data_IF_633791086012
#
_entry.id   IF_633791086012
#
_cell.length_a   1.000
_cell.length_b   1.000
_cell.length_c   1.000
_cell.angle_alpha   90.00
_cell.angle_beta   90.00
_cell.angle_gamma   90.00
#
_symmetry.space_group_name_H-M   'P 1'
#
loop_
_entity.id
_entity.type
_entity.pdbx_description
1 polymer ?
#
# COMPACT_ATOMS: atom_id res chain seq x y z
N UNK A 1 0.82 13.76 -17.55
CA UNK A 1 1.20 15.09 -17.22
C UNK A 1 0.74 15.55 -15.95
N UNK A 2 -1.04 16.07 -16.36
CA UNK A 2 -1.76 16.58 -14.99
C UNK A 2 -2.48 15.45 -14.24
N UNK A 3 -2.33 14.37 -14.71
CA UNK A 3 -3.17 13.19 -14.23
C UNK A 3 -2.06 12.86 -12.73
N UNK A 4 -0.64 12.99 -12.76
CA UNK A 4 0.27 12.81 -11.98
C UNK A 4 0.20 13.71 -10.54
N UNK A 5 0.08 15.13 -10.68
CA UNK A 5 -0.17 15.79 -9.94
C UNK A 5 -1.30 16.03 -9.07
N UNK A 6 -2.90 15.40 -9.70
CA UNK A 6 -3.99 15.17 -8.67
C UNK A 6 -4.18 13.81 -8.24
N UNK A 7 -3.20 12.68 -8.68
CA UNK A 7 -2.68 11.74 -7.57
C UNK A 7 -2.15 12.14 -6.20
N UNK A 8 -0.80 13.10 -6.44
CA UNK A 8 -0.18 13.26 -5.57
C UNK A 8 -0.96 14.02 -4.58
N UNK A 9 -1.87 15.28 -4.82
CA UNK A 9 -2.61 15.78 -4.28
C UNK A 9 -3.67 14.93 -3.24
N UNK A 10 -4.14 13.97 -4.00
CA UNK A 10 -5.38 12.97 -3.20
C UNK A 10 -4.17 12.52 -1.98
N UNK A 11 -3.23 11.84 -2.13
CA UNK A 11 -2.33 11.26 -0.92
C UNK A 11 -2.05 12.01 0.15
N UNK A 12 -1.77 13.44 -0.41
CA UNK A 12 -1.48 14.69 0.85
C UNK A 12 -3.37 14.87 1.66
N UNK A 13 -4.20 14.67 0.89
CA UNK A 13 -5.57 14.78 1.26
C UNK A 13 -5.93 13.74 2.21
N UNK A 14 -5.35 12.65 2.10
CA UNK A 14 -6.03 11.17 2.39
C UNK A 14 -4.61 11.20 4.03
N UNK A 15 -4.06 11.88 4.03
CA UNK A 15 -2.87 12.00 5.10
C UNK A 15 -3.59 12.84 5.88
N UNK A 16 -3.98 14.26 5.41
CA UNK A 16 -4.29 15.04 6.64
C UNK A 16 -5.81 14.40 6.87
N UNK A 17 -6.23 13.88 6.41
CA UNK A 17 -7.71 13.47 6.78
C UNK A 17 -7.96 12.27 8.30
N UNK A 18 -6.55 12.01 8.28
CA UNK A 18 -6.00 10.77 9.33
C UNK A 18 -5.43 11.47 10.90
N UNK A 19 -5.98 12.26 11.51
CA UNK A 19 -5.26 12.67 12.61
C UNK A 19 -5.69 12.58 13.53
N UNK A 20 -6.38 10.76 13.74
CA UNK A 20 -7.24 10.52 14.58
C UNK A 20 -6.60 9.19 14.94
N UNK A 21 -5.60 7.95 14.26
CA UNK A 21 -4.64 7.17 15.34
C UNK A 21 -3.96 6.63 14.67
N UNK A 22 -3.05 5.52 15.21
CA UNK A 22 -2.13 4.85 14.34
C UNK A 22 -2.71 3.64 13.24
N UNK A 23 -2.62 3.64 11.97
CA UNK A 23 -3.02 2.33 11.35
C UNK A 23 -2.51 1.36 11.96
N UNK A 24 -1.56 1.18 12.65
CA UNK A 24 -1.74 -0.23 13.79
C UNK A 24 -2.41 -0.86 14.87
N UNK A 25 -3.10 0.30 15.44
CA UNK A 25 -4.11 0.16 16.08
C UNK A 25 -5.39 -0.01 15.09
N UNK A 26 -5.76 0.46 14.07
CA UNK A 26 -7.17 -0.15 13.19
C UNK A 26 -6.93 -0.85 12.02
N UNK A 27 -5.60 -1.56 11.85
CA UNK A 27 -5.27 -2.59 10.97
C UNK A 27 -5.15 -3.93 11.82
N UNK A 28 -5.31 -5.01 11.52
CA UNK A 28 -4.93 -6.30 11.42
C UNK A 28 -4.63 -7.21 10.20
N UNK A 29 -3.38 -7.54 9.74
CA UNK A 29 -3.52 -8.19 8.67
C UNK A 29 -2.17 -9.43 8.80
N UNK A 30 -2.53 -10.28 8.35
CA UNK A 30 -2.01 -11.51 7.62
C UNK A 30 -2.46 -12.57 6.85
N UNK A 31 -2.14 -13.52 6.74
CA UNK A 31 -2.29 -15.02 6.31
C UNK A 31 -2.37 -16.05 6.62
N UNK A 32 -1.77 -16.82 7.20
CA UNK A 32 -1.66 -18.18 8.25
C UNK A 32 -1.40 -17.58 9.25
N UNK A 33 -0.48 -16.70 9.45
CA UNK A 33 -0.49 -15.74 10.53
C UNK A 33 -0.23 -14.34 10.81
N UNK A 34 -0.56 -13.28 11.63
CA UNK A 34 -0.35 -12.47 11.54
C UNK A 34 0.55 -11.75 11.50
N UNK A 35 0.90 -10.27 10.74
CA UNK A 35 2.29 -9.17 10.60
C UNK A 35 1.80 -8.73 11.55
N UNK A 36 2.95 -8.32 12.35
CA UNK A 36 3.26 -7.46 13.27
C UNK A 36 3.56 -5.78 12.60
N UNK A 37 2.31 -4.81 12.85
CA UNK A 37 2.87 -3.96 12.14
C UNK A 37 3.27 -2.78 13.40
N UNK A 38 4.56 -2.04 12.92
CA UNK A 38 4.87 -1.06 13.58
C UNK A 38 4.36 0.00 13.83
N UNK A 39 4.18 0.44 15.44
CA UNK A 39 3.79 1.59 15.52
C UNK A 39 3.61 3.43 15.12
N UNK A 40 4.98 2.94 14.32
CA UNK A 40 5.19 4.15 13.36
C UNK A 40 4.74 4.34 12.23
N UNK A 41 3.70 2.90 11.80
CA UNK A 41 2.82 3.02 10.84
C UNK A 41 2.04 4.03 10.38
N UNK A 42 2.24 4.89 9.44
CA UNK A 42 1.19 5.82 8.90
C UNK A 42 0.56 5.63 7.62
N UNK A 43 0.99 4.59 6.76
CA UNK A 43 0.43 3.83 5.55
C UNK A 43 0.60 2.47 5.68
N UNK A 44 -0.40 1.53 5.22
CA UNK A 44 0.13 -0.13 4.73
C UNK A 44 -0.35 -0.19 3.31
N UNK A 45 0.96 -0.72 2.63
CA UNK A 45 0.92 -0.46 1.35
C UNK A 45 0.93 -2.11 0.71
N UNK A 46 0.37 -2.30 -0.02
CA UNK A 46 0.15 -4.08 -0.61
C UNK A 46 0.11 -3.61 -2.02
N UNK A 47 1.20 -4.49 -2.25
CA UNK A 47 1.51 -4.45 -3.38
C UNK A 47 1.92 -5.72 -3.98
N UNK A 48 1.52 -5.07 -5.69
CA UNK A 48 1.44 -6.04 -6.71
C UNK A 48 2.52 -6.48 -7.61
N UNK A 49 3.39 -4.82 -7.88
CA UNK A 49 3.72 -4.39 -8.91
C UNK A 49 4.66 -3.74 -8.27
N UNK A 50 6.19 -3.48 -8.61
CA UNK A 50 7.14 -3.11 -8.51
C UNK A 50 6.93 -1.27 -9.04
N UNK A 51 5.97 -0.54 -8.82
CA UNK A 51 5.42 0.71 -9.30
C UNK A 51 4.37 1.37 -8.23
N UNK A 52 4.95 2.38 -7.43
CA UNK A 52 4.05 3.30 -6.86
C UNK A 52 4.40 4.69 -7.10
N UNK A 53 3.25 5.44 -6.83
CA UNK A 53 3.14 7.26 -6.80
C UNK A 53 3.87 7.76 -8.01
N UNK A 54 3.80 6.97 -9.57
CA UNK A 54 4.45 7.52 -10.63
C UNK A 54 5.47 6.79 -10.97
N UNK A 55 5.77 5.79 -10.76
CA UNK A 55 7.32 4.88 -10.92
C UNK A 55 7.98 4.39 -10.24
N UNK A 56 7.84 5.27 -8.93
CA UNK A 56 8.49 4.87 -7.58
C UNK A 56 8.39 3.53 -7.32
N UNK A 57 9.72 2.85 -6.78
CA UNK A 57 10.03 1.55 -6.05
C UNK A 57 9.75 1.55 -5.21
N UNK A 58 8.89 1.00 -4.25
CA UNK A 58 8.88 0.70 -2.96
C UNK A 58 9.94 0.13 -2.27
N UNK A 59 10.35 -1.06 -3.34
CA UNK A 59 12.02 -1.78 -2.54
C UNK A 59 12.15 -2.82 -3.59
N UNK A 60 13.66 -3.37 -3.56
CA UNK A 60 14.05 -4.55 -4.75
C UNK A 60 13.15 -5.38 -4.00
N UNK A 61 12.82 -6.07 -5.26
CA UNK A 61 12.59 -8.09 -5.02
C UNK A 61 10.86 -7.59 -5.00
N UNK A 62 10.24 -6.82 -5.07
CA UNK A 62 8.21 -6.77 -5.68
C UNK A 62 8.50 -7.46 -7.59
N UNK A 63 8.05 -8.37 -7.83
CA UNK A 63 7.75 -9.28 -8.83
C UNK A 63 6.39 -9.53 -9.40
N UNK A 64 5.87 -9.09 -10.67
CA UNK A 64 4.97 -9.18 -10.59
C UNK A 64 4.36 -10.30 -11.37
N UNK A 65 4.81 -11.42 -11.42
CA UNK A 65 4.26 -12.70 -12.03
C UNK A 65 4.74 -14.11 -10.92
N UNK A 66 5.24 -13.82 -9.60
CA UNK A 66 5.52 -15.20 -8.62
C UNK A 66 4.03 -15.35 -7.84
N UNK A 67 2.85 -14.71 -8.08
CA UNK A 67 1.98 -14.44 -7.55
C UNK A 67 2.06 -14.31 -5.80
N UNK A 68 2.58 -13.26 -5.67
CA UNK A 68 2.80 -12.76 -4.12
C UNK A 68 2.18 -11.15 -4.22
N UNK A 69 1.87 -11.02 -3.18
CA UNK A 69 1.66 -9.47 -2.94
C UNK A 69 2.55 -9.56 -1.62
N UNK A 70 3.23 -8.12 -1.40
CA UNK A 70 4.10 -7.58 -1.10
C UNK A 70 3.34 -6.39 0.10
N UNK A 71 3.91 -6.68 1.78
CA UNK A 71 3.40 -5.89 2.61
C UNK A 71 4.44 -5.30 2.99
N UNK A 72 3.84 -3.49 2.85
CA UNK A 72 4.96 -2.39 2.94
C UNK A 72 4.45 -1.45 4.12
N UNK A 73 5.36 -1.31 5.35
CA UNK A 73 5.04 -0.28 6.05
C UNK A 73 5.77 1.43 5.70
N UNK A 74 4.91 2.24 5.55
CA UNK A 74 5.42 4.03 5.50
C UNK A 74 5.13 4.70 6.76
N UNK A 75 6.08 5.72 7.12
CA UNK A 75 5.34 6.58 8.00
C UNK A 75 4.75 7.62 7.62
N UNK A 76 4.09 8.14 8.91
CA UNK A 76 2.82 8.91 8.21
C UNK A 76 3.99 10.51 7.95
N UNK A 77 3.12 11.42 7.25
CA UNK A 77 3.01 13.14 7.14
C UNK A 77 3.76 13.02 5.84
N UNK A 78 4.67 14.48 5.55
CA UNK A 78 5.41 14.80 4.57
C UNK A 78 6.47 13.60 3.65
N UNK A 79 6.60 12.59 4.43
CA UNK A 79 7.41 11.41 3.85
C UNK A 79 6.34 10.67 2.48
N UNK A 80 5.54 10.59 2.56
CA UNK A 80 4.76 9.99 1.49
C UNK A 80 4.78 11.29 0.14
N UNK A 81 5.05 12.45 0.82
CA UNK A 81 5.12 13.52 -0.97
C UNK A 81 6.60 13.30 -1.05
N UNK A 82 7.22 12.92 -0.24
CA UNK A 82 9.25 12.74 -0.66
C UNK A 82 9.23 11.40 -0.87
N UNK A 83 8.46 10.14 -0.82
CA UNK A 83 8.98 8.94 -1.78
C UNK A 83 8.92 8.88 -3.22
N UNK A 84 8.62 10.66 -3.51
CA UNK A 84 9.12 11.07 -4.76
C UNK A 84 10.25 11.79 -5.07
N UNK A 85 10.91 11.73 -3.68
CA UNK A 85 12.19 12.44 -3.87
C UNK A 85 13.40 11.68 -3.28
N UNK A 86 13.18 10.28 -3.15
CA UNK A 86 14.41 9.53 -3.15
C UNK A 86 15.04 9.11 -1.62
N UNK A 87 14.19 9.37 -0.68
CA UNK A 87 15.15 8.52 0.51
C UNK A 87 14.00 7.04 1.13
N UNK A 88 14.85 6.49 1.86
CA UNK A 88 14.54 5.10 2.31
C UNK A 88 13.41 5.73 3.51
N UNK A 89 12.05 5.14 3.05
CA UNK A 89 11.36 5.01 4.52
C UNK A 89 10.60 3.73 4.45
N UNK A 90 10.13 3.01 3.34
CA UNK A 90 9.19 1.96 3.69
C UNK A 90 9.93 0.90 4.11
N UNK A 91 9.48 -0.07 5.24
CA UNK A 91 9.78 -1.19 5.57
C UNK A 91 8.97 -2.24 4.79
N UNK A 92 9.63 -3.31 3.72
CA UNK A 92 9.02 -4.82 3.60
C UNK A 92 8.45 -5.14 5.17
N UNK A 93 7.12 -5.52 5.07
CA UNK A 93 7.29 -6.35 6.29
C UNK A 93 6.84 -7.89 6.15
N UNK A 94 6.27 -8.47 5.27
CA UNK A 94 6.23 -10.07 4.46
C UNK A 94 5.95 -9.65 2.92
N UNK A 95 5.78 -11.35 2.72
CA UNK A 95 5.28 -11.03 0.87
C UNK A 95 4.66 -12.65 1.26
N UNK A 96 2.93 -12.18 0.52
CA UNK A 96 2.11 -13.70 0.95
C UNK A 96 1.18 -14.16 -0.41
N UNK A 97 1.37 -14.81 -1.06
CA UNK A 97 0.61 -14.91 -1.99
C UNK A 97 -1.52 -14.87 -1.64
N UNK A 98 -1.90 -14.52 -0.29
CA UNK A 98 -3.27 -14.46 0.14
C UNK A 98 -3.02 -13.91 1.17
N UNK A 99 -4.03 -12.44 1.70
CA UNK A 99 -4.56 -11.84 2.77
C UNK A 99 -5.45 -11.98 3.14
N UNK A 100 -5.52 -11.63 4.34
CA UNK A 100 -6.73 -11.09 4.85
C UNK A 100 -6.23 -9.87 5.82
N UNK A 101 -7.03 -9.00 5.63
CA UNK A 101 -7.21 -7.66 6.36
C UNK A 101 -8.54 -7.23 7.16
N UNK A 102 -8.30 -7.12 8.60
CA UNK A 102 -9.24 -6.75 9.53
C UNK A 102 -9.27 -4.84 9.68
N UNK A 103 -9.79 -4.04 9.33
CA UNK A 103 -10.80 -2.72 9.65
C UNK A 103 -11.49 -2.61 10.61
N UNK A 104 -10.92 -1.90 11.45
CA UNK A 104 -11.76 -1.62 12.71
C UNK A 104 -12.27 -0.32 12.82
N UNK A 105 -12.03 0.81 12.05
CA UNK A 105 -12.58 1.23 11.96
C UNK A 105 -12.62 2.75 10.49
N UNK A 106 -13.69 3.39 9.86
CA UNK A 106 -13.61 3.69 8.32
C UNK A 106 -12.07 4.04 8.26
N UNK A 107 -11.06 3.78 7.05
CA UNK A 107 -10.17 3.98 6.70
C UNK A 107 -10.17 4.61 5.31
N UNK A 108 -9.58 5.80 5.04
CA UNK A 108 -9.13 5.81 3.40
C UNK A 108 -8.18 4.94 3.00
N UNK A 109 -8.64 4.46 1.83
CA UNK A 109 -7.57 3.28 1.26
C UNK A 109 -7.56 4.02 -0.25
N UNK A 110 -6.86 3.56 -1.36
CA UNK A 110 -6.65 3.72 -2.50
C UNK A 110 -6.82 2.46 -2.89
N UNK A 111 -7.12 2.03 -4.26
CA UNK A 111 -7.10 0.67 -5.03
C UNK A 111 -6.72 1.34 -6.37
N UNK A 112 -5.57 1.06 -6.89
CA UNK A 112 -4.85 1.32 -8.34
C UNK A 112 -5.18 2.57 -9.10
N UNK A 113 -5.33 4.06 -7.63
CA UNK A 113 -5.50 5.06 -7.76
C UNK A 113 -6.59 5.91 -7.52
N UNK A 114 -7.29 5.00 -7.82
CA UNK A 114 -9.12 5.26 -6.94
C UNK A 114 -9.21 5.38 -5.70
N UNK A 115 -9.44 6.47 -5.23
CA UNK A 115 -9.76 6.69 -3.89
C UNK A 115 -11.47 6.05 -3.43
N UNK A 116 -11.18 5.46 -1.99
CA UNK A 116 -12.06 4.55 -1.48
C UNK A 116 -12.16 4.93 0.06
N UNK A 117 -13.56 4.79 0.85
CA UNK A 117 -13.64 4.73 2.32
C UNK A 117 -13.86 3.28 2.38
N UNK A 118 -13.04 2.83 2.89
CA UNK A 118 -12.92 0.91 3.69
C UNK A 118 -13.71 1.28 4.66
N UNK A 119 -15.04 0.24 4.63
CA UNK A 119 -16.05 0.64 6.02
C UNK A 119 -14.70 -0.50 7.12
N UNK A 120 -15.45 -0.37 7.91
CA UNK A 120 -14.76 -1.51 9.03
C UNK A 120 -15.63 -2.82 8.85
N UNK A 121 -14.70 -3.85 8.92
CA UNK A 121 -14.77 -5.56 8.10
C UNK A 121 -13.77 -6.29 8.14
N UNK A 122 -13.83 -7.15 7.48
CA UNK A 122 -12.43 -8.27 6.93
C UNK A 122 -13.04 -8.36 5.20
N UNK A 123 -11.54 -8.07 4.82
CA UNK A 123 -11.46 -7.90 3.64
C UNK A 123 -9.94 -9.11 2.87
N UNK A 124 -10.32 -9.03 1.93
CA UNK A 124 -9.24 -10.56 1.63
C UNK A 124 -8.70 -9.97 0.26
N UNK A 125 -7.63 -10.30 0.06
CA UNK A 125 -6.98 -10.00 -1.22
C UNK A 125 -6.23 -11.57 -1.75
N UNK A 126 -6.52 -11.86 -2.52
CA UNK A 126 -6.23 -12.90 -3.44
C UNK A 126 -6.35 -12.88 -5.11
N UNK A 127 -5.49 -14.38 -5.27
CA UNK A 127 -5.44 -14.05 -6.85
C UNK A 127 -6.40 -14.24 -7.60
N UNK A 128 -7.21 -12.95 -8.16
CA UNK A 128 -8.28 -13.64 -9.65
C UNK A 128 -8.15 -13.98 -10.81
N UNK A 129 -6.50 -14.50 -11.40
CA UNK A 129 -5.90 -14.73 -12.46
C UNK A 129 -5.19 -14.18 -13.08
N UNK A 130 -4.34 -14.09 -14.00
CA UNK A 130 -3.19 -13.63 -14.56
C UNK A 130 -4.09 -13.38 -15.83
N UNK A 131 -3.51 -12.43 -16.29
CA UNK A 131 -3.40 -11.21 -17.94
C UNK A 131 -1.92 -11.00 -18.37
N UNK A 132 -1.74 -11.73 -19.44
CA UNK A 132 -0.49 -11.65 -20.58
C UNK A 132 -0.17 -9.77 -21.08
N UNK A 133 0.74 -9.48 -20.06
CA UNK A 133 1.17 -7.81 -20.71
C UNK A 133 2.34 -7.75 -21.50
N UNK A 134 1.98 -7.30 -22.29
CA UNK A 134 3.76 -6.39 -23.29
C UNK A 134 4.88 -5.71 -22.18
N UNK A 135 6.25 -6.49 -22.17
CA UNK A 135 7.05 -6.16 -21.44
C UNK A 135 8.06 -5.52 -22.17
N UNK A 136 8.68 -4.69 -21.72
CA UNK A 136 9.94 -3.89 -22.57
C UNK A 136 10.96 -5.03 -22.13
N UNK A 137 11.96 -5.75 -22.46
CA UNK A 137 13.03 -6.28 -22.59
C UNK A 137 14.36 -5.73 -21.49
N UNK A 138 13.85 -6.57 -20.21
CA UNK A 138 14.84 -6.65 -19.34
C UNK A 138 16.58 -6.01 -19.88
#
# INVERSE_FOLDING_TARGET
FQATMLNRALYGVVSLAESGGSIADAVEIGSSRPIALPHWIGALVIANINSYAGGTRLGAGIVSDDGRLDAFALPSGLAMGLAVGGVRSARRLDAHRHLHIRIRRPLAMQVDGEPVIAKPGRYEIRPGGSVAVLAAPG
#
